data_IF_848782673701
#
_entry.id   IF_848782673701
#
_cell.length_a   1.000
_cell.length_b   1.000
_cell.length_c   1.000
_cell.angle_alpha   90.00
_cell.angle_beta   90.00
_cell.angle_gamma   90.00
#
_symmetry.space_group_name_H-M   'P 1'
#
loop_
_entity.id
_entity.type
_entity.pdbx_description
1 polymer ?
#
# COMPACT_ATOMS: atom_id res chain seq x y z
N UNK A 1 -4.33 -12.53 43.11
CA UNK A 1 -5.04 -13.53 42.02
C UNK A 1 -4.89 -12.29 41.23
N UNK A 2 -4.03 -11.62 40.31
CA UNK A 2 -3.92 -10.88 38.78
C UNK A 2 -4.80 -11.96 38.02
N UNK A 3 -6.12 -11.72 38.29
CA UNK A 3 -7.14 -12.54 36.92
C UNK A 3 -6.71 -11.71 35.36
N UNK A 4 -6.12 -12.44 34.92
CA UNK A 4 -6.03 -12.58 33.11
C UNK A 4 -6.93 -12.73 32.68
N UNK A 5 -8.10 -11.12 33.00
CA UNK A 5 -9.69 -11.21 31.68
C UNK A 5 -8.90 -11.12 30.64
N UNK A 6 -9.44 -12.34 29.65
CA UNK A 6 -9.28 -12.27 28.02
C UNK A 6 -9.39 -11.19 27.44
N UNK A 7 -8.36 -10.45 26.76
CA UNK A 7 -9.02 -9.24 26.20
C UNK A 7 -9.39 -9.65 25.05
N UNK A 8 -10.44 -8.59 25.26
CA UNK A 8 -11.73 -9.07 23.99
C UNK A 8 -11.19 -8.53 22.50
N UNK A 9 -11.58 -9.91 21.73
CA UNK A 9 -10.17 -9.87 20.24
C UNK A 9 -10.43 -8.48 19.50
N UNK A 10 -11.81 -7.71 19.67
CA UNK A 10 -12.00 -6.64 19.18
C UNK A 10 -10.97 -5.73 19.30
N UNK A 11 -10.62 -5.60 21.09
CA UNK A 11 -10.44 -4.42 21.29
C UNK A 11 -8.29 -4.50 21.50
N UNK A 12 -7.87 -6.29 21.03
CA UNK A 12 -6.66 -6.12 20.71
C UNK A 12 -5.53 -5.38 20.06
N UNK A 13 -4.30 -4.70 20.20
CA UNK A 13 -3.74 -3.83 19.53
C UNK A 13 -3.74 -4.24 17.88
N UNK A 14 -3.56 -5.54 17.83
CA UNK A 14 -3.49 -5.89 16.44
C UNK A 14 -4.85 -5.83 15.55
N UNK A 15 -5.97 -5.66 16.01
CA UNK A 15 -7.11 -5.58 15.36
C UNK A 15 -7.16 -3.95 15.19
N UNK A 16 -6.54 -3.26 16.14
CA UNK A 16 -6.62 -1.61 15.88
C UNK A 16 -5.19 -1.25 15.17
N UNK A 17 -4.81 -2.15 14.33
CA UNK A 17 -3.97 -1.97 13.53
C UNK A 17 -2.53 -0.97 14.30
N UNK A 18 -2.52 -1.57 15.33
CA UNK A 18 -1.03 -1.19 16.12
C UNK A 18 -0.19 -2.26 16.52
N UNK A 19 1.19 -1.57 16.50
CA UNK A 19 2.24 -2.25 15.90
C UNK A 19 3.48 -1.31 16.44
N UNK A 20 4.29 -2.30 17.71
CA UNK A 20 5.61 -1.79 17.69
C UNK A 20 6.42 -1.53 16.67
N UNK A 21 6.77 0.07 16.37
CA UNK A 21 8.33 0.16 15.21
C UNK A 21 9.56 0.86 16.32
N UNK A 22 10.41 0.98 15.35
CA UNK A 22 11.67 1.79 16.29
C UNK A 22 11.19 3.07 16.82
N UNK A 23 10.25 4.22 16.47
CA UNK A 23 9.54 5.15 16.64
C UNK A 23 8.81 5.02 17.48
N UNK A 24 8.37 3.52 18.33
CA UNK A 24 7.09 3.38 18.93
C UNK A 24 5.97 3.06 18.64
N UNK A 25 4.95 3.46 19.22
CA UNK A 25 3.62 2.34 18.73
C UNK A 25 2.99 3.08 17.66
N UNK A 26 2.68 2.34 16.24
CA UNK A 26 2.70 3.11 15.11
C UNK A 26 2.08 2.22 13.85
N UNK A 27 1.13 3.06 13.29
CA UNK A 27 0.08 2.11 12.36
C UNK A 27 0.54 2.61 10.89
N UNK A 28 1.00 1.74 9.94
CA UNK A 28 0.69 1.97 8.40
C UNK A 28 -0.25 2.39 7.54
N UNK A 29 0.06 3.13 7.38
CA UNK A 29 -1.15 3.55 6.29
C UNK A 29 -0.64 3.21 4.47
N UNK A 30 -1.20 2.11 4.45
CA UNK A 30 -0.91 1.45 2.69
C UNK A 30 -2.25 2.38 2.01
N UNK A 31 -1.34 2.29 0.76
CA UNK A 31 -2.13 3.24 -0.46
C UNK A 31 -2.30 2.74 -2.11
N UNK A 32 -2.61 2.16 -2.56
CA UNK A 32 -2.65 2.35 -4.22
C UNK A 32 -3.43 3.86 -4.95
N UNK A 33 -2.56 4.36 -5.51
CA UNK A 33 -2.70 5.86 -5.96
C UNK A 33 -2.74 5.92 -7.68
N UNK A 34 -3.34 6.56 -7.93
CA UNK A 34 -3.83 6.45 -9.94
C UNK A 34 -2.72 7.53 -10.79
N UNK A 35 -2.40 7.69 -11.62
CA UNK A 35 -1.36 8.50 -11.93
C UNK A 35 -1.57 9.89 -11.94
N UNK A 36 -2.25 10.09 -11.48
CA UNK A 36 -2.49 11.66 -11.35
C UNK A 36 -2.03 11.82 -9.18
N UNK A 37 -2.35 11.05 -8.86
CA UNK A 37 -1.95 10.87 -7.04
C UNK A 37 -3.31 10.43 -6.50
N UNK A 38 -4.43 10.07 -6.92
CA UNK A 38 -5.58 10.00 -6.23
C UNK A 38 -5.76 8.50 -5.89
N UNK A 39 -6.09 8.50 -4.57
CA UNK A 39 -6.28 7.35 -3.51
C UNK A 39 -7.21 6.85 -4.22
N UNK A 40 -7.19 5.44 -4.57
CA UNK A 40 -7.93 4.19 -4.49
C UNK A 40 -8.54 3.00 -4.01
N UNK A 41 -7.57 2.78 -2.73
CA UNK A 41 -7.61 1.57 -2.36
C UNK A 41 -6.61 2.22 -0.77
N UNK A 42 -6.93 2.15 0.67
CA UNK A 42 -6.61 2.24 1.84
C UNK A 42 -7.01 1.03 2.56
N UNK A 43 -5.38 0.75 3.11
CA UNK A 43 -5.27 -0.19 3.77
C UNK A 43 -4.59 0.22 4.98
N UNK A 44 -4.69 -0.21 6.34
CA UNK A 44 -4.25 -0.12 7.56
C UNK A 44 -3.72 -1.18 8.11
N UNK A 45 -2.49 -1.08 8.64
CA UNK A 45 -1.49 -2.44 8.98
C UNK A 45 -0.64 -1.60 10.84
N UNK A 46 -0.65 -2.66 11.20
CA UNK A 46 0.26 -2.66 12.62
C UNK A 46 1.82 -1.86 11.95
N UNK A 47 2.71 -0.72 12.93
CA UNK A 47 3.36 -0.83 12.28
C UNK A 47 4.84 -1.69 12.09
N UNK A 48 4.51 -2.49 13.08
CA UNK A 48 6.05 -4.09 13.07
C UNK A 48 5.64 -4.62 11.87
N UNK A 49 4.38 -4.62 10.73
CA UNK A 49 4.01 -5.54 9.89
C UNK A 49 4.83 -5.27 8.15
N UNK A 50 5.71 -6.26 7.91
CA UNK A 50 5.81 -5.98 6.42
C UNK A 50 5.33 -5.58 5.53
N UNK A 51 5.45 -4.15 4.84
CA UNK A 51 4.78 -3.01 3.52
C UNK A 51 4.28 -4.55 2.19
N UNK A 52 5.51 -5.42 1.87
CA UNK A 52 4.96 -6.41 1.44
C UNK A 52 3.40 -7.22 1.69
N UNK A 53 3.60 -7.56 2.75
CA UNK A 53 2.44 -8.31 3.10
C UNK A 53 1.00 -7.10 2.80
N UNK A 54 0.55 -6.05 2.68
CA UNK A 54 -0.82 -5.72 2.68
C UNK A 54 -0.56 -5.47 0.73
N UNK A 55 -0.03 -5.66 0.03
CA UNK A 55 -0.13 -5.79 -0.87
C UNK A 55 -1.14 -6.25 -1.92
N UNK A 56 -1.25 -7.69 -1.49
CA UNK A 56 -2.51 -8.16 -2.41
C UNK A 56 -4.10 -7.43 -1.51
N UNK A 57 -3.70 -6.95 -0.06
CA UNK A 57 -5.43 -6.36 0.15
C UNK A 57 -5.24 -4.88 -0.66
N UNK A 58 -4.48 -4.39 -0.71
CA UNK A 58 -4.21 -2.65 -1.31
C UNK A 58 -4.72 -3.01 -2.38
N UNK A 59 -4.24 -4.19 -3.47
CA UNK A 59 -4.70 -4.13 -4.85
C UNK A 59 -5.73 -4.82 -5.12
N UNK A 60 -6.63 -5.34 -4.03
CA UNK A 60 -7.75 -6.21 -4.04
C UNK A 60 -9.00 -5.15 -3.71
N UNK A 61 -8.42 -3.85 -3.00
CA UNK A 61 -9.63 -3.19 -2.81
C UNK A 61 -9.26 -1.95 -4.00
N UNK A 62 -8.68 -1.70 -5.18
CA UNK A 62 -9.03 -0.93 -5.91
C UNK A 62 -9.95 -1.32 -6.67
N UNK A 63 -11.09 -0.38 -7.26
CA UNK A 63 -12.31 -0.32 -7.84
C UNK A 63 -12.52 0.66 -8.07
N UNK A 64 -12.37 0.94 -9.73
CA UNK A 64 -12.68 2.34 -10.24
C UNK A 64 -13.71 2.05 -11.18
N UNK A 65 -15.06 3.09 -10.81
CA UNK A 65 -15.95 2.96 -11.87
C UNK A 65 -15.82 3.24 -13.65
N UNK A 66 -16.88 2.66 -13.84
CA UNK A 66 -16.83 2.86 -15.28
C UNK A 66 -17.60 3.83 -15.69
N UNK A 67 -16.98 4.65 -17.23
CA UNK A 67 -17.99 6.08 -17.27
C UNK A 67 -19.53 5.32 -17.82
N UNK A 68 -19.80 4.33 -18.17
CA UNK A 68 -21.21 3.42 -18.14
C UNK A 68 -21.67 2.59 -17.32
N UNK A 69 -22.19 1.97 -17.38
CA UNK A 69 -23.24 0.79 -17.11
C UNK A 69 -22.37 -1.14 -16.97
N UNK A 70 -22.12 -1.07 -15.82
CA UNK A 70 -20.88 -1.92 -15.65
C UNK A 70 -20.40 -2.28 -14.54
N UNK A 71 -19.81 -3.37 -13.74
CA UNK A 71 -18.55 -3.41 -12.66
C UNK A 71 -17.78 -2.97 -12.45
N UNK A 72 -16.95 -2.24 -11.63
CA UNK A 72 -16.10 -1.60 -11.30
C UNK A 72 -15.17 -2.34 -11.91
N UNK A 73 -13.95 -1.76 -12.45
CA UNK A 73 -12.62 -1.94 -12.91
C UNK A 73 -11.77 -2.39 -11.49
N UNK A 74 -11.37 -3.48 -11.94
CA UNK A 74 -10.35 -4.45 -10.42
C UNK A 74 -8.96 -4.43 -11.20
N UNK A 75 -8.92 -4.52 -12.36
CA UNK A 75 -7.13 -4.62 -13.07
C UNK A 75 -6.75 -3.14 -13.17
N UNK A 76 -5.82 -3.13 -13.12
CA UNK A 76 -4.88 -1.73 -13.87
C UNK A 76 -3.65 -2.11 -15.08
N UNK A 77 -3.49 -1.52 -15.46
CA UNK A 77 -2.36 -1.73 -16.56
C UNK A 77 -1.09 -1.85 -16.46
N UNK A 78 -0.92 -1.40 -15.41
CA UNK A 78 0.83 -1.52 -14.73
C UNK A 78 0.76 -1.06 -13.44
N UNK A 79 1.20 -1.52 -12.59
CA UNK A 79 2.02 -1.56 -10.92
C UNK A 79 3.23 -0.87 -11.02
N UNK A 80 3.58 0.16 -10.34
CA UNK A 80 4.66 1.26 -9.83
C UNK A 80 4.80 0.59 -8.55
N UNK A 81 5.96 0.06 -7.68
CA UNK A 81 6.16 0.24 -6.59
C UNK A 81 7.72 0.01 -5.99
N UNK A 82 7.66 0.30 -4.42
CA UNK A 82 9.51 0.38 -4.41
C UNK A 82 9.63 -1.14 -4.00
N UNK A 83 11.18 -1.31 -3.72
CA UNK A 83 11.86 -2.16 -3.86
C UNK A 83 11.01 -3.20 -2.68
N UNK A 84 10.63 -2.60 -1.79
CA UNK A 84 10.25 -3.14 -1.30
C UNK A 84 9.28 -4.42 -1.10
N UNK A 85 8.36 -3.75 -2.72
CA UNK A 85 7.59 -4.84 -3.30
C UNK A 85 8.18 -5.80 -4.09
N UNK A 86 9.47 -5.77 -4.24
CA UNK A 86 10.10 -6.75 -5.08
C UNK A 86 9.71 -8.47 -4.66
N UNK A 87 9.33 -8.95 -4.38
CA UNK A 87 8.95 -10.28 -3.80
C UNK A 87 8.50 -10.78 -5.21
N UNK A 88 8.70 -12.51 -5.15
CA UNK A 88 8.66 -13.49 -6.15
C UNK A 88 6.87 -13.30 -5.91
N UNK A 89 6.12 -13.82 -4.74
CA UNK A 89 5.26 -13.48 -4.82
C UNK A 89 4.42 -12.62 -4.98
N UNK A 90 4.53 -11.47 -4.92
CA UNK A 90 3.70 -10.54 -5.65
C UNK A 90 3.83 -10.18 -7.27
N UNK A 91 5.02 -10.51 -7.70
CA UNK A 91 5.50 -10.47 -9.09
C UNK A 91 4.68 -11.68 -9.88
N UNK A 92 4.57 -13.00 -9.04
CA UNK A 92 3.98 -13.92 -9.26
C UNK A 92 1.86 -13.62 -9.74
N UNK A 93 1.79 -12.76 -8.06
CA UNK A 93 0.33 -12.38 -8.54
C UNK A 93 0.06 -11.75 -9.72
N UNK A 94 0.95 -10.33 -10.08
CA UNK A 94 0.84 -9.21 -10.73
C UNK A 94 0.49 -10.00 -12.15
N UNK A 95 1.50 -10.92 -12.64
CA UNK A 95 1.39 -12.06 -13.94
C UNK A 95 0.31 -12.53 -14.04
N UNK A 96 -0.04 -13.19 -13.11
CA UNK A 96 -1.35 -14.33 -12.74
C UNK A 96 -2.85 -13.17 -13.25
N UNK A 97 -2.18 -11.63 -12.48
CA UNK A 97 -3.73 -10.86 -12.67
C UNK A 97 -3.34 -10.23 -14.39
N UNK A 98 -2.29 -10.44 -14.85
CA UNK A 98 -2.48 -9.92 -16.18
C UNK A 98 -1.21 -8.40 -16.14
N UNK A 99 -1.25 -8.34 -14.82
CA UNK A 99 -0.82 -6.51 -14.67
C UNK A 99 1.17 -6.31 -14.86
N UNK A 100 1.03 -5.69 -16.09
CA UNK A 100 2.73 -5.13 -15.71
C UNK A 100 3.01 -4.47 -14.39
N UNK A 101 4.17 -4.76 -13.99
CA UNK A 101 5.07 -4.54 -12.90
C UNK A 101 6.30 -3.65 -13.11
N UNK A 102 6.72 -2.27 -13.07
CA UNK A 102 7.90 -1.65 -12.34
C UNK A 102 8.11 -1.16 -10.92
N UNK A 103 8.53 -2.33 -10.65
CA UNK A 103 9.12 -2.85 -9.09
C UNK A 103 10.80 -2.80 -9.20
N UNK A 104 12.00 -2.56 -8.71
CA UNK A 104 13.22 -2.53 -8.38
C UNK A 104 13.56 -3.64 -8.05
N UNK A 105 14.55 -4.18 -7.90
CA UNK A 105 15.07 -5.47 -7.68
C UNK A 105 16.08 -4.85 -6.24
N UNK A 106 15.82 -5.69 -5.46
CA UNK A 106 16.60 -5.46 -4.13
C UNK A 106 18.20 -5.90 -4.39
N UNK A 107 19.43 -5.72 -3.48
CA UNK A 107 20.69 -5.33 -3.73
C UNK A 107 20.60 -7.27 -3.60
N UNK A 108 20.61 -7.71 -2.55
CA UNK A 108 20.31 -8.94 -1.75
C UNK A 108 19.53 -9.95 -3.38
N UNK A 109 17.99 -9.75 -4.41
CA UNK A 109 17.84 -10.16 -4.90
C UNK A 109 18.87 -11.05 -6.22
N UNK A 110 19.70 -9.30 -6.61
CA UNK A 110 20.67 -9.24 -7.83
C UNK A 110 21.60 -10.15 -7.36
N UNK A 111 22.41 -9.76 -6.22
CA UNK A 111 23.71 -10.63 -5.91
C UNK A 111 23.06 -12.33 -5.78
N UNK A 112 22.19 -12.50 -5.52
CA UNK A 112 21.72 -13.90 -5.51
C UNK A 112 21.57 -14.73 -6.55
N UNK A 113 20.68 -13.56 -7.30
CA UNK A 113 20.73 -14.12 -8.82
C UNK A 113 22.07 -14.28 -9.70
N UNK A 114 23.17 -13.54 -9.69
CA UNK A 114 24.16 -13.47 -10.35
C UNK A 114 25.04 -14.59 -9.70
N UNK A 115 25.08 -15.15 -8.34
CA UNK A 115 25.54 -16.37 -7.61
C UNK A 115 25.19 -17.90 -7.94
N UNK A 116 24.03 -17.50 -8.60
CA UNK A 116 22.75 -18.74 -8.96
C UNK A 116 23.76 -19.09 -10.74
N UNK A 117 24.06 -18.23 -11.39
CA UNK A 117 24.62 -18.08 -12.77
C UNK A 117 23.15 -18.58 -13.50
N UNK A 118 23.24 -19.48 -14.48
CA UNK A 118 22.08 -20.05 -15.44
C UNK A 118 21.01 -20.22 -14.45
N UNK A 119 21.11 -20.80 -13.31
CA UNK A 119 19.86 -21.09 -12.69
C UNK A 119 19.26 -20.09 -11.45
N UNK A 120 20.27 -18.46 -11.91
CA UNK A 120 19.21 -17.20 -11.80
C UNK A 120 18.31 -16.76 -12.14
N UNK A 121 18.35 -17.63 -13.72
CA UNK A 121 16.81 -16.59 -14.45
C UNK A 121 17.13 -15.48 -14.77
N UNK A 122 15.86 -15.09 -16.21
CA UNK A 122 16.08 -13.78 -16.03
C UNK A 122 15.76 -12.45 -15.63
N UNK A 123 16.38 -11.40 -15.44
CA UNK A 123 16.13 -10.77 -14.31
C UNK A 123 14.53 -9.84 -15.19
N UNK A 124 14.26 -9.30 -13.95
CA UNK A 124 13.18 -8.37 -14.38
C UNK A 124 13.16 -7.70 -15.04
N UNK A 125 12.06 -7.46 -15.55
CA UNK A 125 11.81 -5.95 -16.73
C UNK A 125 11.97 -4.62 -15.76
N UNK A 126 11.88 -3.65 -15.95
CA UNK A 126 12.46 -2.80 -15.21
C UNK A 126 12.95 -1.44 -16.01
N UNK A 127 11.85 -0.76 -16.33
CA UNK A 127 11.38 0.89 -17.33
C UNK A 127 11.89 1.82 -15.96
N UNK A 128 12.97 2.46 -15.91
CA UNK A 128 13.35 3.51 -15.12
C UNK A 128 13.01 4.94 -15.71
N UNK A 129 12.28 4.78 -17.35
CA UNK A 129 11.09 6.11 -17.12
C UNK A 129 10.33 6.14 -16.28
N UNK A 130 9.15 4.99 -16.93
CA UNK A 130 8.02 4.68 -15.95
C UNK A 130 8.11 4.81 -14.88
N UNK A 131 9.33 4.47 -14.22
CA UNK A 131 9.50 3.99 -12.83
C UNK A 131 9.78 5.45 -11.52
N UNK A 132 10.24 6.53 -12.92
CA UNK A 132 10.01 7.96 -12.51
C UNK A 132 8.61 8.29 -11.53
N UNK A 133 7.51 8.18 -13.14
CA UNK A 133 6.00 8.39 -12.09
C UNK A 133 5.47 7.75 -10.87
N UNK A 134 6.94 6.72 -10.12
CA UNK A 134 6.10 6.51 -8.70
C UNK A 134 6.39 7.85 -8.01
N UNK A 135 6.89 9.05 -8.03
CA UNK A 135 6.91 10.10 -7.36
C UNK A 135 5.38 10.68 -7.03
N UNK A 136 4.30 10.55 -7.86
CA UNK A 136 3.09 10.55 -8.04
C UNK A 136 2.26 10.25 -6.36
N UNK A 137 2.97 8.82 -5.89
CA UNK A 137 2.71 8.20 -4.68
C UNK A 137 3.18 9.21 -3.50
N UNK A 138 4.37 9.23 -3.21
CA UNK A 138 4.76 10.11 -2.18
C UNK A 138 4.30 11.81 -2.14
N UNK A 139 3.94 12.10 -3.53
CA UNK A 139 3.10 13.53 -3.35
C UNK A 139 1.90 13.36 -2.74
N UNK A 140 0.82 12.10 -3.16
CA UNK A 140 -0.23 11.91 -2.51
C UNK A 140 -0.06 11.42 -1.06
N UNK A 141 0.63 10.88 -0.10
CA UNK A 141 0.83 10.86 0.85
C UNK A 141 1.43 12.10 1.69
N UNK A 142 2.06 13.06 0.82
CA UNK A 142 2.23 14.01 1.33
C UNK A 142 1.06 15.28 2.12
N UNK A 143 0.24 15.22 1.11
CA UNK A 143 -1.20 15.89 1.34
C UNK A 143 -1.87 15.18 2.47
N UNK A 144 -2.73 14.53 2.63
CA UNK A 144 -3.23 13.81 4.27
C UNK A 144 -2.30 14.32 5.25
N UNK A 145 -0.48 13.91 5.24
CA UNK A 145 -0.23 14.30 6.35
C UNK A 145 0.27 16.00 6.94
N UNK A 146 -0.45 17.12 5.60
CA UNK A 146 -0.73 18.21 6.52
C UNK A 146 -1.69 18.29 7.44
N UNK A 147 -2.43 17.11 7.71
CA UNK A 147 -3.32 17.34 8.49
C UNK A 147 -2.86 16.57 9.53
N UNK A 148 -3.05 17.10 10.89
CA UNK A 148 -2.25 16.39 12.35
C UNK A 148 -2.39 15.02 12.33
N UNK A 149 -3.83 15.47 12.80
CA UNK A 149 -4.51 13.78 13.03
C UNK A 149 -4.37 12.93 12.22
N UNK A 150 -3.91 12.92 10.99
CA UNK A 150 -3.52 11.45 9.79
C UNK A 150 -2.01 11.24 10.20
N UNK A 151 -1.51 12.62 10.43
CA UNK A 151 0.07 12.38 10.24
C UNK A 151 -0.01 11.37 12.14
N UNK A 152 -0.10 12.33 12.57
CA UNK A 152 0.16 11.67 14.43
C UNK A 152 -1.31 10.58 14.95
N UNK A 153 -2.09 10.24 13.93
CA UNK A 153 -3.11 9.32 14.86
C UNK A 153 -3.58 9.24 16.16
N UNK A 154 -4.44 10.25 15.99
CA UNK A 154 -4.73 10.48 17.52
C UNK A 154 -5.99 9.95 18.45
N UNK A 155 -6.66 9.09 16.75
CA UNK A 155 -7.35 7.81 17.17
C UNK A 155 -7.16 6.65 17.32
N UNK A 156 -7.66 5.97 18.65
CA UNK A 156 -7.36 4.61 19.30
C UNK A 156 -8.10 3.87 18.10
N UNK A 157 -8.71 3.75 17.48
CA UNK A 157 -9.63 3.10 17.37
C UNK A 157 -9.25 2.83 15.64
N UNK A 158 -8.85 1.96 14.95
CA UNK A 158 -8.28 1.83 13.56
C UNK A 158 -9.30 2.10 12.73
N UNK A 159 -10.96 1.94 12.73
CA UNK A 159 -12.27 2.24 12.14
C UNK A 159 -12.20 3.80 11.89
N UNK A 160 -11.98 4.03 12.96
CA UNK A 160 -11.83 6.11 13.31
C UNK A 160 -10.61 6.65 12.52
N UNK A 161 -9.60 6.12 12.70
CA UNK A 161 -8.40 6.64 11.85
C UNK A 161 -8.72 6.56 10.45
N UNK A 162 -9.00 5.35 10.15
CA UNK A 162 -9.44 4.76 8.52
C UNK A 162 -10.25 5.95 8.05
N UNK A 163 -11.35 5.98 8.72
CA UNK A 163 -12.67 7.11 8.25
C UNK A 163 -11.79 8.61 7.96
N UNK A 164 -10.89 9.11 9.07
CA UNK A 164 -10.31 10.05 8.91
C UNK A 164 -9.64 10.11 7.55
N UNK A 165 -8.34 9.28 6.89
CA UNK A 165 -7.82 8.91 6.27
C UNK A 165 -9.06 8.76 4.68
N UNK A 166 -10.14 7.89 4.65
CA UNK A 166 -11.18 7.83 3.74
C UNK A 166 -11.61 9.77 3.09
N UNK A 167 -11.54 10.20 4.40
CA UNK A 167 -12.08 11.96 4.65
C UNK A 167 -11.33 12.53 3.62
N UNK A 168 -10.36 12.65 3.96
CA UNK A 168 -9.09 13.47 3.00
C UNK A 168 -9.08 12.67 2.14
N UNK A 169 -8.94 11.70 1.74
CA UNK A 169 -8.83 11.26 0.35
C UNK A 169 -10.12 11.47 -0.44
N UNK A 170 -11.12 11.16 -0.12
CA UNK A 170 -12.54 12.11 -1.20
C UNK A 170 -12.32 13.80 -1.15
N UNK A 171 -11.91 14.44 -0.13
CA UNK A 171 -11.09 15.79 -0.48
C UNK A 171 -9.99 16.05 -1.36
N UNK A 172 -9.11 15.21 -1.71
CA UNK A 172 -8.33 15.20 -2.82
C UNK A 172 -9.61 14.83 -4.40
N UNK A 173 -10.01 14.04 -4.10
CA UNK A 173 -10.88 13.59 -5.04
C UNK A 173 -11.95 14.61 -5.55
N UNK A 174 -12.45 15.65 -4.65
CA UNK A 174 -13.28 16.77 -4.81
C UNK A 174 -12.73 17.66 -5.37
N UNK A 175 -11.36 18.50 -5.09
CA UNK A 175 -10.90 19.58 -5.57
C UNK A 175 -9.87 18.78 -6.98
N UNK A 176 -9.61 18.03 -7.47
CA UNK A 176 -9.55 17.73 -8.41
C UNK A 176 -10.51 17.83 -9.24
N UNK A 177 -11.94 17.27 -9.13
CA UNK A 177 -13.07 17.26 -10.11
C UNK A 177 -14.03 18.82 -9.62
N UNK A 178 -13.16 19.88 -9.26
CA UNK A 178 -13.41 20.83 -9.31
C UNK A 178 -12.54 21.52 -10.05
N UNK A 179 -11.67 21.20 -10.72
CA UNK A 179 -10.43 21.82 -11.39
C UNK A 179 -11.16 21.66 -13.07
#
# INVERSE_FOLDING_TARGET
VDGDEPEDPVHSQACQALGRSRGGLTTKVHLAVDCRGLPLSIVLTPGSVNDATAFADVLKGVRTPRAGTGRPRTTTDRVLGDKAYSSRAIRHLLRRRGIAATVPERRDQVTNRRRRGRRGGRPPVFDTEIYRDRNVVERCFARPKQSRAIATRFDKLANRYRAGVVLASLILWLREAAR
#
